data_IF_243833545081
#
_entry.id   IF_243833545081
#
_cell.length_a   1.000
_cell.length_b   1.000
_cell.length_c   1.000
_cell.angle_alpha   90.00
_cell.angle_beta   90.00
_cell.angle_gamma   90.00
#
_symmetry.space_group_name_H-M   'P 1'
#
loop_
_entity.id
_entity.type
_entity.pdbx_description
1 polymer ?
#
# COMPACT_ATOMS: atom_id res chain seq x y z
N UNK A 1 -29.67 2.56 -15.21
CA UNK A 1 -28.65 3.13 -15.79
C UNK A 1 -27.19 3.04 -14.65
N UNK A 2 -26.33 2.33 -15.29
CA UNK A 2 -25.64 1.75 -14.64
C UNK A 2 -24.41 2.69 -14.49
N UNK A 3 -23.54 3.57 -13.48
CA UNK A 3 -22.51 4.65 -13.20
C UNK A 3 -21.37 3.72 -13.33
N UNK A 4 -21.07 3.57 -14.67
CA UNK A 4 -19.37 3.40 -14.43
C UNK A 4 -18.57 4.01 -13.50
N UNK A 5 -18.05 3.03 -12.44
CA UNK A 5 -17.30 3.61 -11.44
C UNK A 5 -16.17 3.75 -12.32
N UNK A 6 -15.87 4.87 -12.97
CA UNK A 6 -14.11 5.07 -13.08
C UNK A 6 -13.27 5.01 -12.07
N UNK A 7 -12.11 3.60 -11.98
CA UNK A 7 -11.38 3.87 -11.01
C UNK A 7 -10.80 5.22 -11.01
N UNK A 8 -11.01 6.32 -9.17
CA UNK A 8 -10.42 7.67 -9.25
C UNK A 8 -8.91 7.44 -8.63
N UNK A 9 -8.55 8.13 -9.96
CA UNK A 9 -6.84 8.05 -9.64
C UNK A 9 -6.40 8.85 -8.38
N UNK A 10 -5.76 8.63 -7.54
CA UNK A 10 -5.06 9.17 -6.06
C UNK A 10 -4.49 10.21 -6.74
N UNK A 11 -4.75 11.37 -6.24
CA UNK A 11 -4.10 12.67 -6.71
C UNK A 11 -2.71 13.04 -6.01
N UNK A 12 -2.56 11.68 -4.60
CA UNK A 12 -1.35 11.61 -3.64
C UNK A 12 -0.34 10.72 -4.22
N UNK A 13 -0.90 9.14 -4.49
CA UNK A 13 -0.34 8.34 -5.18
C UNK A 13 0.71 8.90 -6.19
N UNK A 14 1.78 8.99 -6.30
CA UNK A 14 2.33 9.32 -8.34
C UNK A 14 2.09 8.21 -9.49
N UNK A 15 1.86 8.78 -10.33
CA UNK A 15 1.15 8.61 -11.69
C UNK A 15 1.89 7.09 -12.46
N UNK A 16 2.96 7.23 -12.15
CA UNK A 16 3.62 5.52 -12.62
C UNK A 16 3.15 4.37 -11.56
N UNK A 17 2.88 4.85 -9.98
CA UNK A 17 2.44 3.51 -9.47
C UNK A 17 0.97 3.50 -9.42
N UNK A 18 0.06 3.84 -10.48
CA UNK A 18 -1.08 3.86 -10.76
C UNK A 18 -1.85 3.46 -11.99
N UNK A 19 -0.46 2.41 -12.89
CA UNK A 19 -0.73 1.87 -14.21
C UNK A 19 -1.72 0.88 -14.53
N UNK A 20 -1.73 -0.10 -13.45
CA UNK A 20 -2.16 -1.21 -13.38
C UNK A 20 -3.84 -1.16 -12.62
N UNK A 21 -3.98 0.23 -12.18
CA UNK A 21 -5.51 0.21 -11.18
C UNK A 21 -6.80 0.07 -12.18
N UNK A 22 -7.58 -0.95 -11.50
CA UNK A 22 -8.21 -1.31 -12.49
C UNK A 22 -9.72 -0.54 -11.62
N UNK A 23 -11.02 -0.20 -12.56
CA UNK A 23 -11.75 0.04 -12.38
C UNK A 23 -12.95 -0.45 -11.55
N UNK A 24 -13.05 -0.12 -10.34
CA UNK A 24 -13.60 -1.19 -9.16
C UNK A 24 -12.67 -1.96 -7.98
N UNK A 25 -11.02 -2.66 -8.28
CA UNK A 25 -10.46 -2.52 -7.96
C UNK A 25 -9.91 -1.82 -6.27
N UNK A 26 -10.45 -1.44 -5.51
CA UNK A 26 -10.03 -1.10 -4.30
C UNK A 26 -9.00 -1.63 -2.98
N UNK A 27 -8.37 -0.79 -2.65
CA UNK A 27 -7.87 -1.43 -1.02
C UNK A 27 -8.15 -0.06 -0.09
N UNK A 28 -8.99 -0.85 1.07
CA UNK A 28 -9.20 -0.22 1.80
C UNK A 28 -8.05 0.10 3.26
N UNK A 29 -7.49 0.81 3.93
CA UNK A 29 -6.16 1.13 4.46
C UNK A 29 -6.77 1.67 6.11
N UNK A 30 -6.85 1.10 7.02
CA UNK A 30 -6.73 1.39 8.84
C UNK A 30 -6.09 1.36 9.69
N UNK A 31 -5.86 2.44 10.16
CA UNK A 31 -5.20 2.31 11.58
C UNK A 31 -5.76 2.16 12.39
N UNK A 32 -7.58 1.81 12.59
CA UNK A 32 -8.31 1.77 13.22
C UNK A 32 -8.43 0.46 13.35
N UNK A 33 -9.30 -0.34 14.26
CA UNK A 33 -9.58 -1.56 14.11
C UNK A 33 -11.04 -2.13 12.92
N UNK A 34 -11.03 -0.87 12.43
CA UNK A 34 -12.46 -1.04 11.64
C UNK A 34 -11.65 -0.60 9.80
N UNK A 35 -11.03 -1.68 8.88
CA UNK A 35 -10.50 -1.42 7.82
C UNK A 35 -11.78 -1.57 6.77
N UNK A 36 -12.73 -2.04 6.92
CA UNK A 36 -13.73 -1.53 6.08
C UNK A 36 -14.38 -0.21 5.92
N UNK A 37 -13.87 0.76 6.78
CA UNK A 37 -14.08 2.39 7.31
C UNK A 37 -12.30 2.78 6.98
N UNK A 38 -11.60 2.23 5.53
CA UNK A 38 -10.60 2.92 5.52
C UNK A 38 -10.25 4.15 5.55
N UNK A 39 -9.43 4.92 5.76
CA UNK A 39 -8.97 6.14 5.49
C UNK A 39 -9.17 6.57 3.89
N UNK A 40 -9.52 7.97 3.92
CA UNK A 40 -9.23 8.39 2.07
C UNK A 40 -8.61 8.90 1.66
N UNK A 41 -8.34 8.74 0.14
CA UNK A 41 -7.06 9.34 0.05
C UNK A 41 -6.20 10.24 -0.31
N UNK A 42 -5.06 10.43 0.58
CA UNK A 42 -5.11 12.19 1.03
C UNK A 42 -5.02 12.67 2.57
N UNK A 43 -5.80 11.30 3.14
CA UNK A 43 -6.24 11.85 4.68
C UNK A 43 -4.72 12.40 5.46
N UNK A 44 -4.70 13.41 6.09
CA UNK A 44 -3.52 13.42 6.79
C UNK A 44 -3.97 13.26 8.46
N UNK A 45 -2.45 12.50 8.44
CA UNK A 45 -2.34 11.94 10.00
C UNK A 45 -1.27 12.35 10.80
N UNK A 46 -1.53 12.56 12.02
CA UNK A 46 -0.13 12.75 13.39
C UNK A 46 0.82 11.36 12.89
N UNK A 47 2.39 11.75 12.89
CA UNK A 47 3.07 10.32 13.50
C UNK A 47 2.55 9.75 14.25
N UNK A 48 1.85 9.89 15.43
CA UNK A 48 1.39 8.88 16.70
C UNK A 48 0.05 8.17 16.01
N UNK A 49 -0.25 8.56 15.10
CA UNK A 49 -1.78 7.87 14.62
C UNK A 49 -1.39 6.77 13.60
N UNK A 50 -0.25 6.55 13.44
CA UNK A 50 0.61 5.57 12.37
C UNK A 50 1.74 4.78 12.63
N UNK A 51 1.73 4.69 13.66
CA UNK A 51 2.78 4.32 14.61
C UNK A 51 2.65 2.66 14.61
N UNK A 52 1.24 2.25 14.19
CA UNK A 52 0.83 0.68 14.58
C UNK A 52 0.92 0.12 13.01
N UNK A 53 1.10 -1.14 12.63
CA UNK A 53 1.14 -1.78 11.64
C UNK A 53 -0.32 -1.37 11.33
N UNK A 54 -1.09 -1.34 10.10
CA UNK A 54 -2.51 -1.23 9.74
C UNK A 54 -3.15 -2.60 9.35
N UNK A 55 -4.46 -2.40 9.33
CA UNK A 55 -5.54 -3.00 8.82
C UNK A 55 -5.64 -3.62 6.99
N UNK A 56 -6.57 -4.09 6.34
CA UNK A 56 -7.22 -3.78 5.18
C UNK A 56 -8.24 -4.57 4.88
N UNK A 57 -8.70 -4.03 3.39
CA UNK A 57 -9.62 -4.76 3.10
C UNK A 57 -10.24 -4.34 1.77
N UNK A 58 -10.75 -5.03 1.33
CA UNK A 58 -11.27 -5.20 -0.36
C UNK A 58 -12.25 -3.47 -0.50
N UNK A 59 -12.15 -2.87 -1.05
CA UNK A 59 -13.22 -1.83 -1.41
C UNK A 59 -14.35 -2.77 -1.79
N UNK A 60 -15.72 -1.54 -2.30
CA UNK A 60 -16.70 -2.01 -2.60
C UNK A 60 -16.90 -2.58 -4.10
N UNK A 61 -16.47 -4.01 -4.26
CA UNK A 61 -16.49 -5.07 -5.59
C UNK A 61 -17.50 -5.87 -5.08
N UNK A 62 -18.38 -5.73 -5.99
CA UNK A 62 -19.85 -6.96 -6.65
C UNK A 62 -18.59 -8.28 -6.70
N UNK A 63 -18.38 -9.11 -6.11
CA UNK A 63 -17.46 -10.40 -6.03
C UNK A 63 -16.52 -10.71 -5.47
N UNK A 64 -16.64 -10.31 -4.15
CA UNK A 64 -15.26 -10.60 -3.45
C UNK A 64 -14.72 -12.39 -3.84
N UNK A 65 -13.66 -12.57 -4.67
CA UNK A 65 -13.52 -13.76 -4.85
C UNK A 65 -12.65 -14.25 -3.32
N UNK A 66 -12.00 -15.66 -2.38
CA UNK A 66 -11.47 -16.22 -2.14
C UNK A 66 -10.30 -16.61 -2.72
N UNK A 67 -10.30 -16.57 -3.70
CA UNK A 67 -9.04 -17.25 -4.88
C UNK A 67 -7.83 -16.60 -4.93
N UNK A 68 -7.59 -15.01 -4.95
CA UNK A 68 -6.71 -14.55 -5.49
C UNK A 68 -5.86 -14.39 -3.87
N UNK A 69 -4.62 -13.85 -3.94
CA UNK A 69 -3.59 -13.59 -3.09
C UNK A 69 -3.60 -12.28 -3.48
N UNK A 70 -3.20 -11.77 -2.20
CA UNK A 70 -2.40 -9.72 -2.36
C UNK A 70 -1.15 -10.10 -1.69
N UNK A 71 -0.15 -8.70 -2.08
CA UNK A 71 0.91 -8.66 -1.90
C UNK A 71 0.46 -7.06 -1.30
N UNK A 72 0.95 -6.61 -0.10
CA UNK A 72 0.78 -5.28 0.50
C UNK A 72 2.06 -4.56 0.84
N UNK A 73 2.55 -3.78 0.07
CA UNK A 73 3.53 -2.83 -0.04
C UNK A 73 3.10 -1.44 0.79
N UNK A 74 4.18 -0.65 1.34
CA UNK A 74 3.97 1.06 2.15
C UNK A 74 5.21 1.31 1.27
N UNK A 75 5.03 2.55 0.36
CA UNK A 75 6.44 3.25 -0.30
C UNK A 75 6.31 4.82 0.54
N UNK A 76 6.82 5.83 1.14
CA UNK A 76 7.55 6.84 0.75
C UNK A 76 7.82 7.34 -0.62
N UNK A 77 6.64 7.86 -0.63
CA UNK A 77 6.42 8.86 -2.07
C UNK A 77 6.91 10.37 -2.68
N UNK A 78 6.79 10.70 -1.00
CA UNK A 78 7.09 12.57 -1.10
C UNK A 78 8.21 12.40 -1.71
N UNK A 79 9.43 11.83 -1.99
CA UNK A 79 10.64 11.90 -2.95
C UNK A 79 10.67 11.29 -4.35
N UNK A 80 9.77 11.73 -5.76
CA UNK A 80 9.93 10.61 -6.51
C UNK A 80 11.20 9.91 -7.18
N UNK A 81 12.26 10.14 -6.69
CA UNK A 81 13.20 9.85 -7.01
C UNK A 81 14.60 8.99 -5.94
N UNK A 82 14.19 9.04 -4.71
CA UNK A 82 14.64 8.49 -3.57
C UNK A 82 13.28 8.01 -2.51
N UNK A 83 12.25 7.71 -2.92
CA UNK A 83 11.56 6.32 -2.59
C UNK A 83 12.25 5.04 -1.47
N UNK A 84 11.33 5.11 -0.40
CA UNK A 84 11.95 4.23 0.40
C UNK A 84 10.48 3.29 0.68
N UNK A 85 11.12 2.22 0.64
CA UNK A 85 10.09 1.25 1.41
C UNK A 85 9.98 0.62 2.49
N UNK A 86 8.90 0.78 3.12
CA UNK A 86 8.15 1.12 4.65
C UNK A 86 7.65 -0.49 5.14
N UNK A 87 6.98 -1.20 3.97
CA UNK A 87 6.43 -2.60 5.05
C UNK A 87 6.44 -3.35 3.30
N UNK A 88 5.95 -4.97 3.67
CA UNK A 88 5.98 -5.69 2.42
C UNK A 88 5.93 -7.43 2.93
N UNK A 89 4.57 -7.19 2.56
CA UNK A 89 3.13 -8.60 3.46
C UNK A 89 2.80 -8.93 2.02
N UNK A 90 2.85 -10.55 1.87
CA UNK A 90 2.19 -11.33 1.03
C UNK A 90 1.40 -12.06 1.40
N UNK A 91 0.64 -12.62 0.86
CA UNK A 91 -0.70 -13.88 1.20
C UNK A 91 -2.20 -13.38 1.57
N UNK A 92 -2.33 -11.98 1.46
CA UNK A 92 -3.13 -11.43 1.82
C UNK A 92 -4.44 -12.00 0.94
N UNK A 93 -5.77 -12.69 2.05
CA UNK A 93 -6.72 -13.31 1.20
C UNK A 93 -7.99 -12.95 1.89
N UNK A 94 -9.13 -12.92 0.56
CA UNK A 94 -10.55 -12.65 2.03
C UNK A 94 -10.48 -13.85 2.50
N UNK A 95 -10.76 -13.21 4.10
CA UNK A 95 -11.20 -14.00 5.36
C UNK A 95 -12.87 -14.16 5.70
N UNK A 96 -13.36 -14.11 4.68
CA UNK A 96 -15.23 -14.23 4.79
C UNK A 96 -15.48 -12.91 5.98
N UNK A 97 -14.92 -12.52 6.12
CA UNK A 97 -15.16 -10.86 7.47
C UNK A 97 -15.54 -9.95 6.60
N UNK A 98 -16.83 -9.86 5.76
CA UNK A 98 -17.13 -8.49 5.25
C UNK A 98 -16.17 -8.13 3.58
N UNK A 99 -15.22 -7.54 3.92
CA UNK A 99 -14.31 -7.28 2.90
C UNK A 99 -13.22 -7.66 3.27
N UNK A 100 -12.56 -7.79 4.41
CA UNK A 100 -11.58 -7.63 5.43
C UNK A 100 -10.36 -8.86 4.92
N UNK A 101 -9.17 -8.81 4.35
CA UNK A 101 -8.31 -8.99 3.74
C UNK A 101 -7.35 -9.28 5.24
N UNK A 102 -6.72 -10.98 5.26
CA UNK A 102 -5.67 -11.33 6.30
C UNK A 102 -4.73 -12.03 5.73
N UNK A 103 -3.36 -12.15 6.82
CA UNK A 103 -2.20 -13.23 5.70
C UNK A 103 -1.95 -14.14 7.55
N UNK A 104 -1.49 -15.07 7.35
CA UNK A 104 -0.93 -15.72 8.41
C UNK A 104 0.54 -16.00 8.19
N UNK A 105 1.15 -15.05 6.81
CA UNK A 105 2.24 -15.01 6.67
C UNK A 105 3.10 -13.95 7.51
N UNK A 106 4.23 -14.22 7.89
CA UNK A 106 4.76 -12.90 8.48
C UNK A 106 5.15 -11.42 7.53
N UNK A 107 5.65 -10.89 8.00
CA UNK A 107 6.32 -9.91 6.89
C UNK A 107 7.30 -9.98 6.44
N UNK A 108 7.60 -9.65 5.30
CA UNK A 108 8.91 -9.87 4.56
C UNK A 108 9.79 -8.84 4.91
N UNK A 109 8.81 -7.47 4.98
CA UNK A 109 9.73 -6.56 5.62
C UNK A 109 8.38 -5.84 6.64
N UNK A 110 8.92 -6.10 7.76
CA UNK A 110 7.90 -5.32 8.98
C UNK A 110 8.00 -4.35 8.65
N UNK A 111 6.57 -3.59 9.32
CA UNK A 111 5.99 -2.20 9.29
C UNK A 111 6.90 -1.20 9.87
N UNK A 112 7.80 -0.34 9.12
CA UNK A 112 8.28 0.65 9.90
C UNK A 112 7.28 1.63 9.56
N UNK A 113 7.50 2.78 11.02
CA UNK A 113 6.71 3.67 11.12
C UNK A 113 7.15 4.78 10.28
N UNK A 114 6.13 5.93 9.65
CA UNK A 114 6.70 6.82 8.92
C UNK A 114 7.38 7.68 10.05
N UNK A 115 8.60 7.94 9.33
CA UNK A 115 9.35 9.02 10.76
C UNK A 115 10.37 8.31 11.24
N UNK A 116 10.52 6.89 11.25
CA UNK A 116 11.62 6.12 11.48
C UNK A 116 12.67 5.63 11.17
N UNK A 117 12.68 6.26 9.77
CA UNK A 117 14.30 6.14 9.17
C UNK A 117 14.63 7.58 9.13
N UNK A 118 14.32 8.68 9.98
CA UNK A 118 15.01 10.02 10.36
C UNK A 118 13.92 10.73 9.34
N UNK A 119 13.01 10.45 8.26
CA UNK A 119 11.98 11.28 7.75
C UNK A 119 11.47 12.44 8.42
N UNK A 120 11.39 13.38 7.52
CA UNK A 120 11.25 14.93 8.02
C UNK A 120 9.90 15.60 6.87
N UNK A 121 8.94 16.59 7.68
CA UNK A 121 8.12 17.18 6.42
C UNK A 121 6.77 16.75 6.98
N UNK A 122 5.99 17.69 7.07
CA UNK A 122 4.48 18.42 7.76
C UNK A 122 3.46 17.55 6.40
N UNK A 123 4.25 17.37 5.09
CA UNK A 123 4.03 17.11 3.64
C UNK A 123 4.05 15.72 3.14
N UNK A 124 4.87 14.96 4.26
CA UNK A 124 5.23 13.66 3.90
C UNK A 124 4.19 12.78 3.05
N UNK A 125 4.38 11.77 1.97
CA UNK A 125 2.97 11.21 1.65
C UNK A 125 3.59 10.14 1.39
N UNK A 126 2.75 8.86 1.80
CA UNK A 126 3.10 7.70 1.91
C UNK A 126 2.02 6.53 1.16
N UNK A 127 2.06 5.93 0.25
CA UNK A 127 1.37 5.12 -0.80
C UNK A 127 1.20 3.72 -0.38
N UNK A 128 0.12 3.13 0.34
CA UNK A 128 0.30 1.29 -0.28
C UNK A 128 -0.67 1.14 -1.39
N UNK A 129 0.32 0.41 -1.58
CA UNK A 129 0.00 -0.54 -3.15
C UNK A 129 -0.47 -1.80 -2.73
N UNK A 130 -1.31 -2.06 -3.75
CA UNK A 130 -1.66 -3.60 -3.61
C UNK A 130 -1.61 -4.65 -5.06
N UNK A 131 -0.94 -5.62 -5.24
CA UNK A 131 -0.16 -6.55 -6.04
C UNK A 131 -1.16 -7.63 -5.69
N UNK A 132 -1.53 -8.23 -6.79
CA UNK A 132 -2.15 -9.96 -7.05
C UNK A 132 -0.61 -10.91 -7.20
N UNK A 133 -0.66 -12.03 -6.22
CA UNK A 133 0.68 -12.61 -6.40
C UNK A 133 0.51 -13.33 -7.32
N UNK A 134 1.51 -14.24 -8.28
CA UNK A 134 1.91 -14.39 -9.80
C UNK A 134 1.23 -15.71 -9.47
N UNK A 135 0.46 -16.35 -10.38
CA UNK A 135 -0.37 -17.56 -10.08
C UNK A 135 -1.52 -17.85 -9.32
N UNK A 136 -1.45 -17.29 -8.63
CA UNK A 136 -2.33 -17.00 -6.98
C UNK A 136 -1.04 -18.25 -6.08
N UNK A 137 -0.16 -18.17 -6.02
CA UNK A 137 0.57 -19.22 -5.54
C UNK A 137 1.15 -18.30 -4.03
N UNK A 138 1.36 -18.63 -3.14
CA UNK A 138 1.56 -18.20 -1.74
C UNK A 138 3.56 -17.81 -2.13
N UNK A 139 3.53 -16.46 -1.20
CA UNK A 139 5.18 -16.01 -1.45
C UNK A 139 5.83 -16.46 -0.37
N UNK A 140 6.50 -16.59 -0.12
CA UNK A 140 7.50 -17.01 0.93
C UNK A 140 8.46 -16.07 0.76
N UNK A 141 9.15 -15.59 -0.42
CA UNK A 141 10.69 -14.54 0.29
C UNK A 141 10.05 -13.17 -1.12
N UNK A 142 10.89 -12.21 -0.63
CA UNK A 142 10.76 -10.87 -2.05
C UNK A 142 12.39 -10.73 -1.66
N UNK A 143 12.55 -10.23 -3.09
CA UNK A 143 14.01 -9.31 -3.04
C UNK A 143 13.70 -8.16 -2.72
N UNK A 144 13.67 -7.74 -1.69
CA UNK A 144 13.62 -6.61 -0.89
C UNK A 144 14.89 -5.61 -0.92
N UNK A 145 14.93 -4.05 -1.34
CA UNK A 145 15.95 -3.37 -0.84
C UNK A 145 16.58 -3.58 0.35
N UNK A 146 17.60 -2.78 1.32
CA UNK A 146 17.97 -3.08 2.27
C UNK A 146 17.44 -2.17 2.93
N UNK A 147 17.14 -1.75 4.11
CA UNK A 147 16.12 -0.99 5.23
C UNK A 147 17.11 0.54 4.81
N UNK A 148 15.86 1.29 4.47
CA UNK A 148 16.24 2.38 4.01
C UNK A 148 16.72 3.17 2.85
N UNK A 149 16.87 2.16 2.28
CA UNK A 149 17.25 2.31 0.88
C UNK A 149 16.70 2.57 0.12
N UNK A 150 17.46 3.49 -1.52
CA UNK A 150 16.16 3.68 -2.15
C UNK A 150 15.14 2.41 -2.90
N UNK A 151 14.09 2.61 -2.97
CA UNK A 151 13.64 1.65 -3.47
C UNK A 151 13.23 1.82 -5.08
N UNK A 152 13.31 1.19 -5.81
CA UNK A 152 12.81 0.90 -7.22
C UNK A 152 11.72 0.21 -7.42
N UNK A 153 9.88 0.87 -7.87
CA UNK A 153 8.75 0.26 -7.91
C UNK A 153 9.29 -1.01 -9.19
N UNK A 154 9.89 -0.47 -10.50
CA UNK A 154 10.24 -1.53 -11.60
C UNK A 154 10.73 -2.30 -11.66
N UNK A 155 12.33 -2.61 -10.97
CA UNK A 155 13.11 -3.35 -10.21
C UNK A 155 12.37 -4.69 -9.50
N UNK A 156 11.53 -3.61 -8.40
CA UNK A 156 11.46 -5.03 -7.43
C UNK A 156 9.86 -5.64 -8.19
N UNK A 157 9.20 -5.04 -9.04
CA UNK A 157 8.28 -5.97 -9.84
C UNK A 157 8.66 -6.99 -10.59
N UNK A 158 9.64 -6.82 -11.58
CA UNK A 158 10.51 -7.49 -12.13
C UNK A 158 11.60 -8.41 -10.94
N UNK A 159 11.89 -8.37 -10.06
CA UNK A 159 12.88 -9.01 -9.43
C UNK A 159 11.85 -9.90 -8.92
N UNK A 160 10.55 -10.14 -8.83
CA UNK A 160 9.62 -10.71 -7.86
C UNK A 160 8.50 -11.36 -8.29
N UNK A 161 8.72 -11.23 -9.87
CA UNK A 161 7.42 -11.22 -11.02
C UNK A 161 6.41 -10.80 -10.65
N UNK A 162 5.93 -10.04 -10.52
CA UNK A 162 4.75 -8.72 -10.00
C UNK A 162 4.46 -8.30 -10.83
N UNK A 163 3.23 -7.96 -11.08
CA UNK A 163 2.50 -6.94 -12.47
C UNK A 163 2.58 -5.68 -11.76
N UNK A 164 1.61 -5.00 -12.06
CA UNK A 164 1.39 -3.78 -11.86
C UNK A 164 0.49 -3.82 -10.49
N UNK A 165 0.78 -2.51 -9.85
CA UNK A 165 -0.25 -2.41 -8.83
C UNK A 165 -1.58 -2.60 -9.15
N UNK A 166 -2.63 -3.44 -8.30
CA UNK A 166 -4.08 -3.45 -9.02
C UNK A 166 -5.09 -2.53 -8.32
N UNK A 167 -4.43 -1.97 -7.14
CA UNK A 167 -5.15 -0.85 -6.30
C UNK A 167 -4.07 -0.20 -5.14
N UNK A 168 -4.78 0.97 -4.63
CA UNK A 168 -3.38 1.48 -3.73
C UNK A 168 -4.71 3.14 -3.15
N UNK A 169 -3.99 3.16 -1.95
CA UNK A 169 -4.57 4.63 -1.25
C UNK A 169 -3.01 5.08 -0.56
N UNK A 170 -2.85 6.50 -1.34
CA UNK A 170 -2.31 7.30 -0.27
C UNK A 170 -2.81 8.04 0.68
N UNK A 171 -1.46 8.18 2.01
CA UNK A 171 -2.10 9.04 3.09
C UNK A 171 -0.98 10.35 3.30
N UNK A 172 -0.77 11.12 4.15
CA UNK A 172 -0.20 12.18 4.31
C UNK A 172 0.33 12.15 6.03
N UNK A 173 1.61 12.44 6.15
CA UNK A 173 1.87 12.08 7.71
C UNK A 173 2.85 13.77 8.10
N UNK A 174 1.96 14.15 8.93
CA UNK A 174 3.11 15.27 9.68
C UNK A 174 4.14 14.68 10.68
N UNK A 175 5.31 14.87 10.33
CA UNK A 175 6.62 14.34 10.41
C UNK A 175 7.03 15.41 11.60
N UNK A 176 6.82 16.92 11.42
CA UNK A 176 7.09 17.76 11.54
C UNK A 176 8.27 18.62 10.80
N UNK A 177 8.32 20.00 10.27
CA UNK A 177 9.81 20.21 9.80
C UNK A 177 9.17 20.33 8.01
N UNK A 178 10.13 20.09 7.20
CA UNK A 178 10.52 20.56 5.72
C UNK A 178 10.50 18.98 5.28
N UNK A 179 10.30 18.02 4.43
CA UNK A 179 10.57 16.86 3.59
C UNK A 179 11.74 17.65 2.84
N UNK A 180 13.05 16.80 3.04
CA UNK A 180 14.57 17.07 2.48
C UNK A 180 14.24 15.99 1.21
N UNK A 181 14.36 16.37 0.03
CA UNK A 181 14.64 15.00 -0.87
C UNK A 181 16.16 15.00 -2.03
N UNK A 182 16.77 15.95 -1.36
CA UNK A 182 17.98 15.92 -1.69
C UNK A 182 18.44 17.26 -2.82
#
# INVERSE_FOLDING_TARGET
LAIAQTARKSTIIPSDLQEGFLPGDAVQVSYTNNAVNGFRDGTLFSKDAVSDEPTFALGDSSGISPLPLYTMIMVDTTCPNSRTLHYARPNFKYNFDITNINTSSPALLDYIAPGSLDETGDNRQYSFLMYRNPGREEITKLKLPAKGEKFDVGQFQDDNGLGDPTAGVGMVVNLGGKADCG
#
